data_IF_892212876627
#
_entry.id   IF_892212876627
#
_cell.length_a   1.000
_cell.length_b   1.000
_cell.length_c   1.000
_cell.angle_alpha   90.00
_cell.angle_beta   90.00
_cell.angle_gamma   90.00
#
_symmetry.space_group_name_H-M   'P 1'
#
loop_
_entity.id
_entity.type
_entity.pdbx_description
1 polymer ?
#
# COMPACT_ATOMS: atom_id res chain seq x y z
N UNK A 1 -8.54 -33.63 -37.52
CA UNK A 1 -7.36 -33.59 -37.05
C UNK A 1 -7.28 -31.94 -37.01
N UNK A 2 -7.48 -31.14 -38.16
CA UNK A 2 -6.52 -29.77 -38.08
C UNK A 2 -7.63 -28.51 -37.41
N UNK A 3 -8.83 -28.76 -37.83
CA UNK A 3 -10.00 -27.98 -37.25
C UNK A 3 -9.93 -27.81 -36.03
N UNK A 4 -9.68 -29.03 -35.21
CA UNK A 4 -10.04 -29.35 -33.42
C UNK A 4 -8.91 -28.11 -32.96
N UNK A 5 -7.48 -28.56 -33.35
CA UNK A 5 -6.60 -27.80 -32.89
C UNK A 5 -6.78 -25.78 -33.38
N UNK A 6 -6.92 -25.37 -34.34
CA UNK A 6 -7.54 -24.64 -34.47
C UNK A 6 -8.59 -23.56 -33.55
N UNK A 7 -9.49 -24.66 -33.11
CA UNK A 7 -10.74 -24.27 -32.22
C UNK A 7 -10.26 -24.04 -30.77
N UNK A 8 -8.87 -25.18 -30.56
CA UNK A 8 -8.76 -25.10 -28.97
C UNK A 8 -7.55 -24.04 -29.08
N UNK A 9 -6.99 -23.39 -30.26
CA UNK A 9 -5.67 -21.99 -30.00
C UNK A 9 -7.10 -21.03 -29.79
N UNK A 10 -8.04 -20.76 -30.36
CA UNK A 10 -9.26 -19.86 -30.57
C UNK A 10 -9.74 -19.68 -29.34
N UNK A 11 -9.70 -21.27 -28.01
CA UNK A 11 -10.31 -21.11 -26.85
C UNK A 11 -9.30 -21.00 -25.86
N UNK A 12 -7.95 -21.29 -26.47
CA UNK A 12 -6.50 -20.71 -25.60
C UNK A 12 -6.79 -18.91 -25.23
N UNK A 13 -7.02 -18.73 -26.60
CA UNK A 13 -6.50 -17.15 -26.31
C UNK A 13 -8.23 -16.41 -25.73
N UNK A 14 -9.13 -16.74 -25.51
CA UNK A 14 -10.25 -16.43 -24.97
C UNK A 14 -10.04 -16.59 -23.36
N UNK A 15 -9.91 -17.69 -22.97
CA UNK A 15 -9.62 -17.75 -21.06
C UNK A 15 -8.02 -16.84 -20.95
N UNK A 16 -7.34 -16.88 -22.16
CA UNK A 16 -5.97 -15.62 -21.97
C UNK A 16 -6.35 -14.23 -21.09
N UNK A 17 -7.66 -13.80 -22.60
CA UNK A 17 -8.07 -12.33 -21.80
C UNK A 17 -8.55 -11.92 -21.22
N UNK A 18 -9.12 -12.90 -20.10
CA UNK A 18 -10.15 -12.70 -19.20
C UNK A 18 -9.46 -12.89 -17.79
N UNK A 19 -8.56 -12.99 -17.64
CA UNK A 19 -7.50 -13.29 -16.45
C UNK A 19 -6.79 -11.76 -16.45
N UNK A 20 -6.67 -10.90 -17.34
CA UNK A 20 -6.04 -10.11 -17.23
C UNK A 20 -6.79 -8.70 -16.64
N UNK A 21 -7.52 -8.65 -15.65
CA UNK A 21 -8.18 -7.03 -15.01
C UNK A 21 -6.49 -6.64 -14.19
N UNK A 22 -5.91 -6.58 -14.69
CA UNK A 22 -4.62 -5.71 -14.42
C UNK A 22 -5.16 -5.02 -12.88
N UNK A 23 -4.41 -5.04 -11.82
CA UNK A 23 -4.21 -4.17 -10.78
C UNK A 23 -4.03 -2.77 -11.27
N UNK A 24 -5.11 -2.41 -11.26
CA UNK A 24 -4.71 -0.62 -11.71
C UNK A 24 -3.94 0.37 -10.22
N UNK A 25 -2.86 0.03 -10.48
CA UNK A 25 -1.76 1.01 -9.46
C UNK A 25 -1.81 2.51 -9.79
N UNK A 26 -2.68 3.48 -8.95
CA UNK A 26 -2.19 4.81 -8.92
C UNK A 26 -1.47 5.16 -8.35
N UNK A 27 -0.38 5.91 -8.90
CA UNK A 27 0.27 6.69 -7.69
C UNK A 27 0.06 8.06 -7.67
N UNK A 28 0.04 9.00 -6.23
CA UNK A 28 -0.51 9.93 -5.87
C UNK A 28 0.72 10.56 -4.55
N UNK A 29 0.80 11.73 -5.06
CA UNK A 29 1.06 12.68 -3.71
C UNK A 29 0.52 12.98 -2.59
N UNK A 30 0.82 12.08 -1.35
CA UNK A 30 -0.13 12.82 -0.49
C UNK A 30 0.48 14.18 0.21
N UNK A 31 -0.69 15.05 0.34
CA UNK A 31 -0.50 16.73 0.90
C UNK A 31 -0.89 16.66 2.31
N UNK A 32 0.20 16.93 3.62
CA UNK A 32 0.16 16.87 4.82
C UNK A 32 -0.63 18.29 4.64
N UNK A 33 -1.68 18.34 6.05
CA UNK A 33 -2.42 19.76 6.43
C UNK A 33 -2.49 19.79 7.30
N UNK A 34 -2.41 18.72 8.17
CA UNK A 34 -2.45 19.01 9.62
C UNK A 34 -1.72 18.04 10.66
N UNK A 35 -0.76 18.22 11.33
CA UNK A 35 -0.24 17.20 12.17
C UNK A 35 -0.31 17.75 13.50
N UNK A 36 -1.08 17.00 14.71
CA UNK A 36 -0.53 17.64 16.23
C UNK A 36 0.77 16.63 16.47
N UNK A 37 1.50 17.18 16.92
CA UNK A 37 3.02 17.16 17.82
C UNK A 37 2.58 17.31 19.00
N UNK A 38 2.51 16.67 20.21
CA UNK A 38 2.58 16.92 21.02
C UNK A 38 2.84 15.98 22.06
N UNK A 39 4.06 15.53 23.05
CA UNK A 39 4.73 14.52 23.46
C UNK A 39 3.44 13.66 24.21
N UNK A 40 3.53 12.93 24.43
CA UNK A 40 1.97 11.83 25.51
C UNK A 40 0.49 11.51 24.36
N UNK A 41 0.24 12.74 23.20
CA UNK A 41 -1.01 12.21 23.07
C UNK A 41 -0.49 11.63 21.13
N UNK A 42 -1.62 11.17 20.85
CA UNK A 42 -1.85 10.24 19.16
C UNK A 42 -1.81 11.41 18.57
N UNK A 43 -0.63 10.92 17.74
CA UNK A 43 -0.40 11.91 16.76
C UNK A 43 -1.06 11.80 15.77
N UNK A 44 -2.19 12.66 15.39
CA UNK A 44 -3.08 12.79 14.91
C UNK A 44 -2.39 13.22 13.29
N UNK A 45 -2.53 13.00 12.21
CA UNK A 45 -2.28 13.58 11.11
C UNK A 45 -3.52 13.56 10.31
N UNK A 46 -3.54 14.73 9.70
CA UNK A 46 -4.78 14.92 8.08
C UNK A 46 -3.94 14.79 6.85
N UNK A 47 -4.18 14.07 5.56
CA UNK A 47 -3.74 14.28 4.18
C UNK A 47 -5.02 14.56 3.18
N UNK A 48 -4.56 14.69 2.09
CA UNK A 48 -5.62 14.79 1.19
C UNK A 48 -4.65 14.18 -0.31
N UNK A 49 -5.21 13.13 -0.53
CA UNK A 49 -4.87 12.24 -1.39
C UNK A 49 -5.86 12.51 -2.50
N UNK A 50 -5.19 12.09 -4.14
CA UNK A 50 -5.92 12.10 -5.35
C UNK A 50 -6.22 11.01 -5.91
N UNK A 51 -7.66 10.28 -5.99
CA UNK A 51 -7.38 9.09 -6.67
C UNK A 51 -8.50 8.98 -7.42
N UNK A 52 -8.29 9.07 -9.15
CA UNK A 52 -8.89 9.26 -10.29
C UNK A 52 -9.75 10.53 -10.03
N UNK A 53 -8.43 11.84 -10.03
CA UNK A 53 -9.32 13.16 -9.98
C UNK A 53 -10.15 13.45 -8.93
N UNK A 54 -10.23 12.58 -7.91
CA UNK A 54 -10.94 13.39 -6.68
C UNK A 54 -10.28 12.92 -5.61
N UNK A 55 -10.26 14.48 -4.92
CA UNK A 55 -9.66 14.07 -3.43
C UNK A 55 -10.49 13.58 -2.08
N UNK A 56 -9.42 13.00 -1.54
CA UNK A 56 -10.07 11.86 -0.68
C UNK A 56 -8.76 12.47 0.72
N UNK A 57 -9.98 13.58 2.03
CA UNK A 57 -9.22 13.79 3.22
C UNK A 57 -9.18 12.30 4.15
N UNK A 58 -7.94 12.27 4.59
CA UNK A 58 -7.59 10.73 5.25
C UNK A 58 -7.48 11.13 6.73
N UNK A 59 -8.43 10.87 7.90
CA UNK A 59 -7.65 11.20 9.44
C UNK A 59 -6.74 10.03 9.68
N UNK A 60 -5.85 10.09 10.01
CA UNK A 60 -4.50 8.95 10.40
C UNK A 60 -4.12 9.18 11.91
N UNK A 61 -3.88 8.63 12.33
CA UNK A 61 -2.94 8.53 13.71
C UNK A 61 -2.10 7.52 13.67
N UNK A 62 -0.68 7.85 14.00
CA UNK A 62 0.31 7.44 14.26
C UNK A 62 0.07 5.65 14.89
N UNK A 63 0.50 4.98 14.10
CA UNK A 63 0.56 3.49 14.69
C UNK A 63 1.53 2.44 14.37
N UNK A 64 1.95 2.08 15.83
CA UNK A 64 3.01 1.17 15.76
C UNK A 64 2.90 -0.13 16.04
N UNK A 65 2.69 -1.11 15.12
CA UNK A 65 2.31 -2.28 14.53
C UNK A 65 3.83 -3.35 14.42
N UNK A 66 4.83 -2.86 14.74
CA UNK A 66 5.22 -3.57 14.76
C UNK A 66 6.60 -3.69 16.21
N UNK A 67 7.25 -4.69 16.86
CA UNK A 67 7.56 -4.90 17.75
C UNK A 67 9.61 -3.68 17.32
N UNK A 68 9.77 -3.41 18.30
CA UNK A 68 11.34 -2.50 18.16
C UNK A 68 12.48 -3.62 17.57
N UNK A 69 12.34 -4.73 17.89
CA UNK A 69 13.19 -6.30 17.54
C UNK A 69 12.50 -6.85 16.36
N UNK A 70 11.49 -6.47 15.97
CA UNK A 70 10.88 -7.27 14.52
C UNK A 70 12.21 -7.64 13.21
N UNK A 71 11.87 -8.95 13.14
CA UNK A 71 12.96 -9.08 11.85
C UNK A 71 12.58 -9.75 10.60
N UNK A 72 12.58 -8.62 9.33
CA UNK A 72 12.13 -9.50 8.39
C UNK A 72 13.52 -10.62 7.90
N UNK A 73 12.99 -11.45 7.21
CA UNK A 73 14.25 -12.32 6.82
C UNK A 73 13.61 -12.70 5.28
N UNK A 74 14.60 -12.08 4.30
CA UNK A 74 14.38 -12.44 2.79
C UNK A 74 15.85 -13.22 1.71
N UNK A 75 15.83 -14.14 1.24
CA UNK A 75 16.60 -14.50 0.29
C UNK A 75 16.70 -13.48 -0.80
N UNK A 76 17.70 -13.04 -1.33
CA UNK A 76 18.24 -13.06 -2.84
C UNK A 76 18.00 -13.73 -3.99
N UNK A 77 18.06 -13.67 -5.39
CA UNK A 77 18.12 -14.12 -6.77
C UNK A 77 18.84 -15.49 -6.26
N UNK A 78 20.04 -15.11 -6.05
CA UNK A 78 21.32 -16.10 -5.39
C UNK A 78 20.75 -17.03 -4.40
N UNK A 79 20.12 -16.99 -3.56
CA UNK A 79 19.49 -17.79 -2.76
C UNK A 79 20.10 -17.50 -1.09
N UNK A 80 20.75 -16.55 -0.97
CA UNK A 80 21.82 -15.84 0.06
C UNK A 80 20.36 -14.89 1.14
N UNK A 81 20.57 -15.25 2.74
CA UNK A 81 19.50 -14.77 3.70
C UNK A 81 20.21 -13.39 3.66
N UNK A 82 19.13 -12.08 3.56
CA UNK A 82 19.36 -11.32 4.16
C UNK A 82 18.20 -10.68 4.71
N UNK A 83 18.68 -10.56 6.30
CA UNK A 83 17.87 -9.62 7.26
C UNK A 83 17.72 -8.38 7.61
N UNK A 84 16.96 -7.83 7.47
CA UNK A 84 16.39 -5.80 8.08
C UNK A 84 15.75 -5.82 9.13
N UNK A 85 16.32 -4.95 9.68
CA UNK A 85 15.36 -4.76 11.08
C UNK A 85 14.33 -3.81 10.95
N UNK A 86 13.06 -3.74 12.09
CA UNK A 86 12.56 -2.50 12.13
C UNK A 86 12.62 -1.46 12.51
N UNK A 87 13.33 -1.41 13.50
CA UNK A 87 13.96 0.22 14.48
C UNK A 87 13.87 1.35 13.77
N UNK A 88 14.20 1.84 12.36
CA UNK A 88 13.84 2.65 12.08
C UNK A 88 11.94 2.94 11.13
N UNK A 89 11.41 1.56 10.85
CA UNK A 89 10.05 1.72 10.48
C UNK A 89 9.02 2.25 11.72
N UNK A 90 9.08 1.85 13.09
CA UNK A 90 8.34 2.10 13.99
C UNK A 90 7.49 3.42 14.04
N UNK A 91 8.02 4.75 13.32
CA UNK A 91 7.70 6.09 13.67
C UNK A 91 7.25 7.01 12.50
N UNK A 92 7.33 5.86 11.04
CA UNK A 92 6.50 6.42 10.40
C UNK A 92 5.53 5.65 9.61
N UNK A 93 4.57 5.52 10.31
CA UNK A 93 3.24 3.98 10.08
C UNK A 93 2.38 4.80 10.44
N UNK A 94 1.16 4.84 10.17
CA UNK A 94 -0.24 5.72 10.24
C UNK A 94 -1.26 4.93 10.05
N UNK A 95 -2.40 4.76 10.86
CA UNK A 95 -3.62 3.93 9.97
C UNK A 95 -4.93 4.83 10.91
N UNK A 96 -6.15 4.73 9.75
CA UNK A 96 -7.59 5.29 10.12
C UNK A 96 -7.89 5.00 8.79
N UNK A 97 -8.89 6.22 8.51
CA UNK A 97 -10.12 5.98 7.26
C UNK A 97 -9.76 7.36 6.59
N UNK A 98 -10.87 7.35 5.40
CA UNK A 98 -10.60 8.56 4.65
C UNK A 98 -12.10 9.13 5.50
N UNK A 99 -12.06 10.64 5.68
CA UNK A 99 -13.27 11.23 6.72
C UNK A 99 -14.66 11.03 5.98
N UNK A 100 -15.04 10.97 4.39
CA UNK A 100 -16.31 10.70 3.95
C UNK A 100 -16.89 9.12 3.98
N UNK A 101 -15.55 8.30 4.58
CA UNK A 101 -16.20 7.07 4.33
C UNK A 101 -15.87 6.22 6.05
N UNK A 102 -16.08 6.64 7.45
CA UNK A 102 -15.74 6.41 8.58
C UNK A 102 -15.10 4.80 8.65
N UNK A 103 -16.38 4.06 7.95
CA UNK A 103 -16.00 2.65 7.63
C UNK A 103 -14.87 2.33 7.48
N UNK A 104 -14.23 2.91 6.48
CA UNK A 104 -13.49 2.42 5.72
C UNK A 104 -11.94 2.22 6.67
N UNK A 105 -10.65 1.68 5.84
CA UNK A 105 -9.46 1.15 6.11
C UNK A 105 -8.43 2.33 5.60
N UNK A 106 -7.29 2.99 6.29
CA UNK A 106 -6.04 3.37 5.16
C UNK A 106 -5.28 2.89 6.39
N UNK A 107 -3.88 2.74 5.54
CA UNK A 107 -3.02 2.76 6.03
C UNK A 107 -1.37 3.55 4.89
N UNK A 108 -1.05 4.28 5.75
CA UNK A 108 -0.15 5.26 5.50
C UNK A 108 1.18 4.94 5.95
N UNK A 109 2.28 4.76 5.10
CA UNK A 109 3.52 4.83 4.91
C UNK A 109 4.63 5.73 4.81
N UNK A 110 5.75 6.47 5.61
CA UNK A 110 6.11 7.64 4.62
C UNK A 110 7.96 7.13 5.21
N UNK A 111 8.02 6.35 5.50
CA UNK A 111 9.47 5.38 6.14
C UNK A 111 10.49 5.52 5.25
N UNK A 112 10.34 6.16 3.73
CA UNK A 112 10.98 6.30 2.95
C UNK A 112 11.33 7.71 2.35
N UNK A 113 10.70 8.67 3.43
CA UNK A 113 9.97 10.03 3.37
C UNK A 113 9.33 10.54 2.46
N UNK A 114 8.70 11.68 2.70
CA UNK A 114 7.54 12.59 1.66
C UNK A 114 8.30 13.40 1.12
N UNK A 115 8.49 13.26 -0.15
CA UNK A 115 9.13 14.14 -1.23
C UNK A 115 8.31 16.05 -0.95
#
# INVERSE_FOLDING_TARGET
MILLLALLTELGRLHALRDSEGIFLQVTVPHKIRSSESEGIKREVIYIITIDKKSYTLHLTKSSFLSQDFLVYSFNETGSLHTDSSYFKMHCHYQGYAANFPNSAATLSICSGLS
#
